data_IF_204414188786
#
_entry.id   IF_204414188786
#
_cell.length_a   1.000
_cell.length_b   1.000
_cell.length_c   1.000
_cell.angle_alpha   90.00
_cell.angle_beta   90.00
_cell.angle_gamma   90.00
#
_symmetry.space_group_name_H-M   'P 1'
#
loop_
_entity.id
_entity.type
_entity.pdbx_description
1 polymer ?
#
# COMPACT_ATOMS: atom_id res chain seq x y z
N UNK A 1 -8.96 7.95 7.49
CA UNK A 1 -10.24 8.14 7.14
C UNK A 1 -10.26 9.47 6.13
N UNK A 2 -11.75 9.71 5.83
CA UNK A 2 -12.37 10.45 4.97
C UNK A 2 -13.38 11.62 5.54
N UNK A 3 -12.81 12.63 5.12
CA UNK A 3 -14.13 13.51 5.79
C UNK A 3 -14.88 14.65 4.37
N UNK A 4 -15.99 15.65 4.85
CA UNK A 4 -16.42 16.25 3.78
C UNK A 4 -15.66 17.67 3.52
N UNK A 5 -14.75 18.06 3.94
CA UNK A 5 -13.78 18.90 3.57
C UNK A 5 -13.39 19.49 2.35
N UNK A 6 -14.05 20.60 1.51
CA UNK A 6 -13.50 20.67 0.59
C UNK A 6 -12.04 21.38 0.18
N UNK A 7 -11.65 21.14 -1.02
CA UNK A 7 -10.63 21.64 -1.42
C UNK A 7 -10.46 23.25 -1.65
N UNK A 8 -8.99 23.65 -0.70
CA UNK A 8 -8.65 24.97 -0.46
C UNK A 8 -6.92 25.29 -0.38
N UNK A 9 -6.53 26.56 -0.85
CA UNK A 9 -5.29 26.60 -0.31
C UNK A 9 -4.89 25.84 0.82
N UNK A 10 -5.58 26.41 1.70
CA UNK A 10 -5.85 25.82 3.26
C UNK A 10 -5.72 24.56 3.55
N UNK A 11 -6.31 23.67 2.44
CA UNK A 11 -6.96 22.20 2.96
C UNK A 11 -6.30 21.40 1.67
N UNK A 12 -5.23 21.42 1.08
CA UNK A 12 -5.06 20.79 -0.09
C UNK A 12 -5.00 19.37 0.14
N UNK A 13 -5.15 18.66 1.14
CA UNK A 13 -5.33 17.33 1.40
C UNK A 13 -7.04 17.04 1.80
N UNK A 14 -7.62 17.82 1.64
CA UNK A 14 -9.14 18.22 1.59
C UNK A 14 -9.97 16.59 1.23
N UNK A 15 -10.57 16.58 2.06
CA UNK A 15 -11.29 15.18 2.40
C UNK A 15 -10.52 13.84 2.38
N UNK A 16 -9.16 13.70 2.32
CA UNK A 16 -8.41 12.52 2.43
C UNK A 16 -7.38 12.90 3.33
N UNK A 17 -7.92 11.89 4.77
CA UNK A 17 -6.83 11.73 5.69
C UNK A 17 -6.02 10.53 5.87
N UNK A 18 -4.67 10.34 5.75
CA UNK A 18 -4.02 9.26 6.00
C UNK A 18 -4.81 8.46 7.70
N UNK A 19 -4.65 7.54 7.90
CA UNK A 19 -5.04 6.82 9.59
C UNK A 19 -3.71 6.37 10.00
N UNK A 20 -3.73 7.12 11.48
CA UNK A 20 -2.45 6.97 12.16
C UNK A 20 -1.64 5.85 11.97
N UNK A 21 -0.05 6.10 12.00
CA UNK A 21 0.96 4.88 11.68
C UNK A 21 1.53 4.71 12.55
N UNK A 22 0.81 3.46 13.19
CA UNK A 22 2.17 2.83 14.50
C UNK A 22 2.80 1.87 14.04
N UNK A 23 3.25 1.46 12.66
CA UNK A 23 4.35 0.97 12.54
C UNK A 23 4.44 0.56 10.63
N UNK A 24 5.24 -0.20 10.35
CA UNK A 24 5.36 -1.09 9.15
C UNK A 24 5.37 0.35 7.42
N UNK A 25 4.84 -0.52 6.39
CA UNK A 25 4.43 0.52 5.58
C UNK A 25 5.36 0.19 4.67
N UNK A 26 5.50 1.46 3.87
CA UNK A 26 7.23 1.39 2.78
C UNK A 26 7.97 2.90 3.46
N UNK A 27 9.46 2.36 2.82
CA UNK A 27 10.53 3.80 3.43
C UNK A 27 11.41 3.69 1.99
N UNK A 28 12.10 4.69 1.42
CA UNK A 28 13.13 4.91 0.67
C UNK A 28 14.40 4.22 0.75
N UNK A 29 14.68 3.09 -0.12
CA UNK A 29 16.04 2.42 0.27
C UNK A 29 17.07 3.80 -0.51
N UNK A 30 17.43 4.73 0.49
CA UNK A 30 18.64 5.48 -0.33
C UNK A 30 19.50 5.84 0.90
N UNK A 31 20.44 6.61 0.81
CA UNK A 31 20.91 6.90 1.80
C UNK A 31 20.82 8.53 1.93
N UNK A 32 21.25 9.05 3.07
CA UNK A 32 20.53 10.46 3.84
C UNK A 32 20.86 11.04 2.47
N UNK A 33 22.25 11.32 1.88
CA UNK A 33 22.56 12.24 0.72
C UNK A 33 22.19 11.79 -0.89
N UNK A 34 20.98 10.90 -0.54
CA UNK A 34 20.33 10.37 -1.28
C UNK A 34 21.34 10.28 -2.59
N UNK A 35 22.40 9.69 -2.55
CA UNK A 35 23.80 9.15 -3.61
C UNK A 35 23.24 7.57 -3.84
N UNK A 36 23.17 6.86 -2.92
CA UNK A 36 23.27 5.26 -2.77
C UNK A 36 22.34 4.98 -2.10
N UNK A 37 21.72 3.73 -2.96
CA UNK A 37 20.90 2.22 -1.74
C UNK A 37 21.50 2.38 -0.20
N UNK A 38 20.66 1.95 0.24
CA UNK A 38 21.22 1.99 1.82
C UNK A 38 21.07 0.33 2.01
N UNK A 39 20.33 -0.96 0.96
CA UNK A 39 19.76 -2.04 1.34
C UNK A 39 19.75 -2.53 0.28
N UNK A 40 20.08 -3.72 -0.07
CA UNK A 40 19.81 -5.15 -1.09
C UNK A 40 19.06 -6.22 -0.36
N UNK A 41 18.57 -7.11 -1.62
CA UNK A 41 17.66 -7.85 -1.20
C UNK A 41 18.81 -9.05 -0.58
N UNK A 42 18.17 -10.31 -0.40
CA UNK A 42 19.55 -11.61 -0.70
C UNK A 42 19.97 -11.31 -2.20
N UNK A 43 21.41 -11.89 -1.78
CA UNK A 43 22.38 -11.94 -2.30
C UNK A 43 21.82 -12.80 -3.81
N UNK A 44 21.41 -13.76 -3.89
CA UNK A 44 20.60 -14.73 -5.09
C UNK A 44 19.43 -14.41 -5.66
N UNK A 45 18.70 -12.96 -5.23
CA UNK A 45 17.52 -11.87 -5.63
C UNK A 45 17.86 -11.63 -7.24
N UNK A 46 16.86 -11.93 -7.75
CA UNK A 46 16.87 -11.21 -9.12
C UNK A 46 17.76 -9.59 -9.24
N UNK A 47 18.67 -9.00 -10.03
CA UNK A 47 18.74 -7.90 -10.11
C UNK A 47 18.60 -7.10 -11.21
N UNK A 48 16.93 -7.39 -11.43
CA UNK A 48 16.83 -6.74 -12.55
C UNK A 48 15.23 -5.88 -12.18
N UNK A 49 14.89 -5.32 -10.75
CA UNK A 49 14.84 -4.56 -10.17
C UNK A 49 12.87 -4.77 -9.57
N UNK A 50 12.79 -6.45 -10.26
CA UNK A 50 11.64 -7.24 -9.78
C UNK A 50 11.74 -7.77 -8.50
N UNK A 51 10.71 -7.49 -7.58
CA UNK A 51 9.59 -7.01 -7.81
C UNK A 51 9.45 -5.47 -7.63
N UNK A 52 10.02 -4.43 -7.39
CA UNK A 52 10.10 -2.98 -7.33
C UNK A 52 10.27 -2.88 -5.60
N UNK A 53 10.44 -3.68 -4.89
CA UNK A 53 10.43 -3.75 -3.42
C UNK A 53 11.45 -4.40 -2.98
N UNK A 54 12.50 -4.63 -1.39
CA UNK A 54 12.22 -5.50 -0.59
C UNK A 54 11.62 -5.46 0.75
N UNK A 55 11.74 -6.69 1.33
CA UNK A 55 11.21 -6.68 2.64
C UNK A 55 11.96 -6.86 3.59
N UNK A 56 11.26 -5.62 4.55
CA UNK A 56 12.25 -5.25 5.71
C UNK A 56 12.71 -6.47 6.60
N UNK A 57 12.67 -7.90 6.39
CA UNK A 57 12.71 -8.81 7.19
C UNK A 57 13.90 -9.74 6.57
N UNK A 58 14.24 -9.17 4.88
CA UNK A 58 15.27 -9.61 4.17
C UNK A 58 15.96 -9.17 3.29
N UNK A 59 16.31 -7.55 4.20
CA UNK A 59 16.94 -6.68 3.54
C UNK A 59 18.37 -6.62 3.92
N UNK A 60 19.20 -6.64 3.37
CA UNK A 60 21.47 -6.53 3.87
C UNK A 60 21.53 -5.25 3.37
N UNK A 61 22.48 -4.92 4.51
CA UNK A 61 23.43 -3.75 3.93
C UNK A 61 23.67 -4.04 2.73
N UNK A 62 23.86 -3.23 1.67
CA UNK A 62 23.70 -2.86 0.27
C UNK A 62 25.96 -3.00 0.34
N UNK A 63 26.19 -3.66 -0.60
CA UNK A 63 26.91 -4.47 -0.86
C UNK A 63 27.67 -4.07 -2.84
N UNK A 64 27.89 -2.93 -2.96
CA UNK A 64 28.66 -3.03 -3.93
C UNK A 64 29.22 -3.74 -4.98
N UNK A 65 29.60 -4.35 -4.73
CA UNK A 65 30.45 -5.70 -4.78
C UNK A 65 29.85 -6.50 -5.51
N UNK A 66 28.81 -7.14 -4.97
CA UNK A 66 27.98 -7.72 -5.50
C UNK A 66 26.79 -7.14 -6.87
N UNK A 67 27.04 -6.08 -7.43
CA UNK A 67 26.28 -5.62 -8.81
C UNK A 67 27.48 -4.78 -9.57
N UNK A 68 26.45 -5.33 -11.02
CA UNK A 68 27.73 -4.95 -12.31
C UNK A 68 26.60 -3.84 -12.64
N UNK A 69 27.29 -2.62 -13.83
CA UNK A 69 26.80 -1.59 -14.42
C UNK A 69 25.56 -2.04 -15.39
N UNK A 70 24.19 -1.81 -14.99
CA UNK A 70 22.57 -2.42 -15.39
C UNK A 70 22.38 -3.04 -14.64
N UNK A 71 22.80 -3.30 -13.42
CA UNK A 71 22.02 -4.56 -12.12
C UNK A 71 20.92 -3.52 -11.49
N UNK A 72 19.77 -3.68 -11.77
CA UNK A 72 18.90 -2.90 -10.64
C UNK A 72 18.63 -3.35 -9.32
N UNK A 73 18.33 -2.30 -8.34
CA UNK A 73 17.82 -2.26 -6.97
C UNK A 73 16.90 -1.63 -6.62
N UNK A 74 16.26 -2.70 -6.13
CA UNK A 74 14.73 -1.95 -5.93
C UNK A 74 14.52 -0.76 -4.41
N UNK A 75 14.28 0.44 -5.01
CA UNK A 75 13.96 1.79 -4.56
C UNK A 75 13.32 1.85 -3.32
N UNK A 76 12.64 1.27 -2.77
CA UNK A 76 11.39 0.99 -2.03
C UNK A 76 11.34 -0.44 -0.53
N UNK A 77 11.99 -0.16 0.54
CA UNK A 77 11.49 -1.09 1.37
C UNK A 77 10.58 -1.56 2.02
N UNK A 78 9.89 -2.43 2.60
CA UNK A 78 8.42 -2.52 3.10
C UNK A 78 8.22 -3.25 3.77
N UNK A 79 7.21 -3.23 4.93
CA UNK A 79 6.87 -4.51 5.74
C UNK A 79 5.21 -3.92 6.28
N UNK A 80 4.77 -4.91 6.44
CA UNK A 80 3.81 -5.32 7.33
C UNK A 80 3.09 -3.83 7.89
N UNK A 81 1.68 -3.34 7.89
CA UNK A 81 1.31 -2.35 8.08
C UNK A 81 0.80 -2.97 9.70
N UNK A 82 0.66 -2.45 10.73
CA UNK A 82 0.75 -2.42 12.15
C UNK A 82 -0.40 -1.75 12.80
N UNK A 83 -1.20 -2.63 13.97
CA UNK A 83 -2.26 -1.25 14.95
C UNK A 83 -3.26 -1.20 13.74
N UNK A 84 -3.86 -0.61 13.88
CA UNK A 84 -5.17 0.02 13.43
C UNK A 84 -5.30 -0.23 12.24
N UNK A 85 -4.40 0.52 11.05
CA UNK A 85 -4.19 0.74 9.55
C UNK A 85 -3.81 -0.51 9.07
N UNK A 86 -2.93 -1.75 9.62
CA UNK A 86 -3.17 -2.76 9.92
C UNK A 86 -3.81 -4.00 10.05
N UNK A 87 -5.73 -3.45 10.73
CA UNK A 87 -6.19 -4.75 10.82
C UNK A 87 -6.97 -5.24 9.47
N UNK A 88 -6.15 -5.62 8.31
CA UNK A 88 -6.58 -6.15 7.12
C UNK A 88 -5.96 -7.26 6.91
N UNK A 89 -6.57 -8.25 6.38
CA UNK A 89 -5.97 -9.12 6.01
C UNK A 89 -6.46 -9.42 4.11
N UNK A 90 -5.57 -9.96 3.26
CA UNK A 90 -5.74 -9.75 1.67
C UNK A 90 -5.24 -11.47 1.04
N UNK A 91 -6.03 -11.89 0.08
CA UNK A 91 -5.25 -13.14 -0.74
C UNK A 91 -5.71 -12.39 -2.17
N UNK A 92 -4.99 -13.05 -2.93
CA UNK A 92 -4.91 -13.21 -4.20
C UNK A 92 -4.60 -13.74 -5.29
N UNK A 93 -5.35 -13.63 -6.28
CA UNK A 93 -4.60 -14.61 -7.64
C UNK A 93 -4.59 -14.35 -8.64
N UNK A 94 -3.72 -14.22 -9.73
CA UNK A 94 -3.58 -13.97 -11.14
C UNK A 94 -3.55 -15.18 -11.99
N UNK A 95 -5.01 -15.54 -12.41
CA UNK A 95 -5.29 -16.43 -13.86
C UNK A 95 -6.21 -15.99 -14.72
N UNK A 96 -5.38 -16.66 -15.56
CA UNK A 96 -6.40 -16.53 -17.49
C UNK A 96 -6.26 -14.70 -17.31
N UNK A 97 -5.46 -13.84 -17.13
CA UNK A 97 -5.65 -12.67 -17.58
C UNK A 97 -6.12 -11.51 -16.79
N UNK A 98 -6.72 -12.55 -15.53
CA UNK A 98 -7.22 -11.43 -14.87
C UNK A 98 -6.67 -11.54 -12.61
N UNK A 99 -6.64 -10.42 -12.31
CA UNK A 99 -6.40 -10.24 -10.56
C UNK A 99 -7.67 -10.53 -10.39
N UNK A 100 -8.14 -11.68 -8.88
CA UNK A 100 -8.88 -11.63 -8.30
C UNK A 100 -8.56 -11.61 -6.83
N UNK A 101 -9.20 -10.38 -6.07
CA UNK A 101 -8.46 -10.39 -4.73
C UNK A 101 -9.60 -10.30 -3.94
N UNK A 102 -9.35 -11.19 -2.55
CA UNK A 102 -10.43 -10.97 -1.64
C UNK A 102 -9.44 -10.53 -0.31
N UNK A 103 -10.24 -9.60 0.46
CA UNK A 103 -10.02 -8.46 0.81
C UNK A 103 -10.67 -9.31 2.76
N UNK A 104 -10.17 -9.28 3.98
CA UNK A 104 -11.24 -9.57 4.63
C UNK A 104 -10.45 -8.66 5.88
N UNK A 105 -11.87 -8.56 6.72
CA UNK A 105 -11.43 -7.58 8.04
C UNK A 105 -12.77 -7.73 9.08
N UNK A 106 -12.53 -7.36 10.09
CA UNK A 106 -14.10 -7.17 11.43
C UNK A 106 -14.95 -6.29 10.88
N UNK A 107 -15.77 -6.63 10.88
CA UNK A 107 -17.51 -6.15 10.56
C UNK A 107 -17.37 -4.61 11.41
N UNK A 108 -17.20 -4.91 12.65
CA UNK A 108 -17.31 -4.03 13.61
C UNK A 108 -15.56 -4.07 14.50
N UNK A 109 -14.70 -2.71 13.94
CA UNK A 109 -13.31 -2.60 14.54
C UNK A 109 -13.20 -2.23 15.65
N UNK A 110 -14.20 -1.32 16.23
CA UNK A 110 -14.52 -0.63 16.94
C UNK A 110 -13.19 1.27 16.87
N UNK A 111 -12.91 0.84 15.42
CA UNK A 111 -11.86 2.28 15.50
C UNK A 111 -12.55 3.30 14.99
N UNK A 112 -12.14 4.43 15.04
CA UNK A 112 -12.70 6.15 14.48
C UNK A 112 -12.67 6.54 13.20
N UNK A 113 -11.55 5.87 12.69
CA UNK A 113 -11.14 5.99 11.27
C UNK A 113 -12.15 4.82 10.21
N UNK A 114 -12.49 3.77 10.94
CA UNK A 114 -13.04 2.91 10.25
C UNK A 114 -14.75 2.85 10.09
N UNK A 115 -14.98 2.22 8.83
CA UNK A 115 -16.52 2.39 8.93
C UNK A 115 -16.71 1.27 9.30
N UNK A 116 -18.11 1.26 10.60
CA UNK A 116 -18.65 0.39 11.20
C UNK A 116 -19.77 -0.16 10.78
N UNK A 117 -19.91 -1.48 10.16
CA UNK A 117 -20.60 -2.31 9.70
C UNK A 117 -21.65 -3.06 10.73
N UNK A 118 -22.04 -2.28 11.60
CA UNK A 118 -22.63 -2.81 12.52
C UNK A 118 -24.39 -2.84 12.46
N UNK A 119 -24.86 -2.12 11.33
CA UNK A 119 -26.12 -2.45 11.11
C UNK A 119 -26.14 -2.95 9.36
N UNK A 120 -26.21 -4.32 9.47
CA UNK A 120 -26.29 -5.01 7.79
C UNK A 120 -27.50 -4.81 7.54
N UNK A 121 -28.24 -4.40 7.78
CA UNK A 121 -29.64 -4.00 6.72
C UNK A 121 -29.62 -2.88 5.84
N UNK A 122 -28.32 -1.53 5.96
CA UNK A 122 -28.38 -0.60 5.18
C UNK A 122 -27.08 -0.74 4.29
N UNK A 123 -27.41 0.16 3.22
CA UNK A 123 -25.86 0.15 2.32
C UNK A 123 -24.99 0.68 2.94
N UNK A 124 -23.72 0.44 2.67
CA UNK A 124 -22.59 1.22 2.48
C UNK A 124 -21.90 1.33 1.65
N UNK A 125 -21.02 2.35 1.19
CA UNK A 125 -20.61 3.13 0.18
C UNK A 125 -19.17 2.61 0.15
N UNK A 126 -18.96 2.45 -0.96
CA UNK A 126 -16.94 2.28 -1.15
C UNK A 126 -16.94 3.03 -2.55
N UNK A 127 -15.25 2.81 -2.79
CA UNK A 127 -14.29 3.65 -3.59
C UNK A 127 -13.71 1.94 -3.91
N UNK A 128 -13.36 2.15 -4.97
CA UNK A 128 -11.99 1.45 -5.70
C UNK A 128 -10.84 1.76 -6.53
N UNK A 129 -9.89 1.84 -6.18
CA UNK A 129 -8.56 2.46 -7.30
C UNK A 129 -7.61 1.71 -7.52
N UNK A 130 -7.20 1.36 -9.31
CA UNK A 130 -6.44 0.57 -9.63
C UNK A 130 -5.37 0.61 -10.22
N UNK A 131 -4.07 0.54 -8.80
CA UNK A 131 -2.70 0.88 -9.89
C UNK A 131 -2.08 -0.18 -10.68
N UNK A 132 -2.04 -0.07 -12.17
CA UNK A 132 -0.95 -0.89 -12.98
C UNK A 132 0.17 -0.51 -13.03
N UNK A 133 1.22 -1.31 -12.23
CA UNK A 133 2.62 -0.64 -12.28
C UNK A 133 2.85 0.95 -12.38
N UNK A 134 1.99 1.78 -11.66
CA UNK A 134 2.26 2.96 -11.89
C UNK A 134 1.88 3.82 -10.24
N UNK A 135 2.28 4.59 -10.22
CA UNK A 135 3.10 5.35 -8.99
C UNK A 135 1.40 6.61 -8.58
N UNK A 136 1.29 7.34 -9.54
CA UNK A 136 0.45 8.48 -9.42
C UNK A 136 -0.72 8.56 -10.45
N UNK A 137 -0.13 7.67 -11.22
CA UNK A 137 -1.54 7.61 -12.14
C UNK A 137 -2.52 6.07 -12.42
N UNK A 138 -3.92 6.22 -12.01
CA UNK A 138 -4.36 5.00 -11.62
C UNK A 138 -5.88 5.23 -11.99
N UNK A 139 -6.63 3.95 -12.51
CA UNK A 139 -7.96 3.91 -12.71
C UNK A 139 -9.04 4.07 -11.25
N UNK A 140 -9.69 5.00 -11.50
CA UNK A 140 -10.47 4.85 -9.81
C UNK A 140 -12.31 4.95 -10.24
N UNK A 141 -13.01 4.74 -9.52
CA UNK A 141 -14.76 4.59 -9.34
C UNK A 141 -14.97 6.06 -9.81
N UNK A 142 -15.23 6.66 -9.94
CA UNK A 142 -15.82 7.92 -10.38
C UNK A 142 -17.58 8.22 -9.92
N UNK A 143 -18.07 6.93 -9.14
CA UNK A 143 -19.22 7.25 -8.64
C UNK A 143 -19.14 5.90 -7.45
N UNK A 144 -19.57 5.74 -5.82
CA UNK A 144 -19.39 4.96 -5.29
C UNK A 144 -19.99 3.67 -5.63
N UNK A 145 -19.46 2.75 -5.42
CA UNK A 145 -20.17 1.01 -5.06
C UNK A 145 -20.79 1.08 -3.63
N UNK A 146 -22.10 0.54 -4.18
CA UNK A 146 -22.62 -0.09 -2.86
C UNK A 146 -22.76 -1.41 -2.25
N UNK A 147 -21.97 -1.37 -0.72
CA UNK A 147 -22.25 -2.97 -0.25
C UNK A 147 -23.53 -2.91 0.48
N UNK A 148 -24.12 -4.35 -0.24
CA UNK A 148 -24.93 -4.75 0.78
C UNK A 148 -24.94 -6.04 1.31
N UNK A 149 -24.93 -5.62 2.51
CA UNK A 149 -24.93 -7.26 3.23
C UNK A 149 -26.47 -8.42 2.75
N UNK A 150 -26.19 -9.91 2.87
CA UNK A 150 -27.30 -10.26 2.41
C UNK A 150 -27.45 -11.96 3.36
#
# INVERSE_FOLDING_TARGET
YLDSTQWSADTPEAGRHSDPKDGGGYADNQTEDKKMPMWMGPADAPKDGAPGYILDDEKLPFDDSLFAAGDMIPSIVKSMLTGDRGNIAAGWVYADGKWTLEIGRALVTGSEFDVQFSDLTQPYYFGMAAFDNAQVRHAFMQRPGTLLFK
#
